data_IF_052976017642
#
_entry.id   IF_052976017642
#
_cell.length_a   1.000
_cell.length_b   1.000
_cell.length_c   1.000
_cell.angle_alpha   90.00
_cell.angle_beta   90.00
_cell.angle_gamma   90.00
#
_symmetry.space_group_name_H-M   'P 1'
#
loop_
_entity.id
_entity.type
_entity.pdbx_description
1 polymer ?
#
# COMPACT_ATOMS: atom_id res chain seq x y z
N UNK A 1 19.57 -1.64 -2.94
CA UNK A 1 18.17 -1.74 -2.12
C UNK A 1 17.50 -0.09 -1.80
N UNK A 2 16.48 0.27 -3.06
CA UNK A 2 16.00 1.55 -2.49
C UNK A 2 14.81 1.65 -1.71
N UNK A 3 14.61 1.88 -0.60
CA UNK A 3 12.94 1.95 0.14
C UNK A 3 12.68 3.55 -0.49
N UNK A 4 11.62 2.99 -1.37
CA UNK A 4 10.57 4.07 -2.01
C UNK A 4 11.28 4.07 -2.83
N UNK A 5 11.09 4.25 -3.85
CA UNK A 5 11.61 4.67 -5.11
C UNK A 5 10.45 5.68 -5.59
N UNK A 6 10.31 7.12 -5.87
CA UNK A 6 9.40 8.05 -7.05
C UNK A 6 8.30 7.42 -7.28
N UNK A 7 8.94 6.79 -8.23
CA UNK A 7 7.85 5.60 -8.94
C UNK A 7 7.27 4.43 -8.34
N UNK A 8 7.17 4.74 -7.25
CA UNK A 8 6.02 3.61 -6.56
C UNK A 8 4.64 4.70 -5.93
N UNK A 9 4.85 5.89 -6.37
CA UNK A 9 3.87 7.17 -5.74
C UNK A 9 2.57 6.57 -6.61
N UNK A 10 2.51 6.54 -7.97
CA UNK A 10 1.11 6.13 -8.97
C UNK A 10 0.78 4.96 -8.82
N UNK A 11 1.72 3.67 -8.34
CA UNK A 11 1.03 2.62 -7.65
C UNK A 11 0.18 2.67 -6.43
N UNK A 12 1.07 3.45 -5.30
CA UNK A 12 -0.12 3.39 -3.94
C UNK A 12 -1.17 4.40 -4.02
N UNK A 13 -1.34 4.89 -4.98
CA UNK A 13 -2.41 6.20 -5.37
C UNK A 13 -3.35 5.50 -5.56
N UNK A 14 -3.09 4.12 -7.11
CA UNK A 14 -4.31 3.38 -7.74
C UNK A 14 -4.50 2.16 -6.62
N UNK A 15 -3.93 1.89 -5.73
CA UNK A 15 -3.97 0.89 -5.08
C UNK A 15 -5.15 1.27 -3.80
N UNK A 16 -4.82 2.41 -2.88
CA UNK A 16 -5.69 2.77 -1.98
C UNK A 16 -7.33 3.41 -2.66
N UNK A 17 -7.34 3.98 -4.14
CA UNK A 17 -8.19 4.21 -4.63
C UNK A 17 -9.01 3.13 -5.17
N UNK A 18 -8.33 1.94 -5.59
CA UNK A 18 -9.53 0.52 -5.72
C UNK A 18 -9.59 0.20 -4.53
N UNK A 19 -8.79 -0.13 -3.20
CA UNK A 19 -9.28 -0.48 -2.15
C UNK A 19 -10.62 -0.09 -1.28
N UNK A 20 -10.55 1.29 -1.11
CA UNK A 20 -11.24 2.19 -0.75
C UNK A 20 -12.60 2.01 -1.63
N UNK A 21 -12.52 1.67 -3.07
CA UNK A 21 -13.98 1.28 -4.02
C UNK A 21 -14.13 -0.24 -3.50
N UNK A 22 -13.31 -0.94 -3.00
CA UNK A 22 -14.14 -2.52 -2.26
C UNK A 22 -14.37 -2.60 -0.93
N UNK A 23 -14.07 -1.60 -0.01
CA UNK A 23 -14.34 -1.28 1.19
C UNK A 23 -15.98 -0.69 1.40
N UNK A 24 -16.15 0.01 0.45
CA UNK A 24 -16.81 1.36 -0.02
C UNK A 24 -18.06 -0.13 -0.71
N UNK A 25 -17.89 -1.09 -1.45
CA UNK A 25 -18.96 -2.14 -2.20
C UNK A 25 -19.35 -2.95 -0.79
N UNK A 26 -18.47 -2.69 0.28
CA UNK A 26 -19.19 -3.58 1.23
C UNK A 26 -19.29 -2.89 2.97
N UNK A 27 -20.25 -1.28 2.52
CA UNK A 27 -20.28 -0.92 3.17
C UNK A 27 -19.51 -0.16 4.27
N UNK A 28 -18.41 -0.75 4.31
CA UNK A 28 -17.03 -0.09 4.96
C UNK A 28 -16.75 1.56 5.15
N UNK A 29 -16.90 1.86 5.75
CA UNK A 29 -16.16 3.69 6.26
C UNK A 29 -14.81 3.53 5.77
N UNK A 30 -13.88 4.31 4.58
CA UNK A 30 -12.50 4.71 4.85
C UNK A 30 -12.26 6.26 4.59
N UNK A 31 -11.11 5.90 5.11
CA UNK A 31 -10.25 7.44 4.95
C UNK A 31 -9.04 6.77 4.53
N UNK A 32 -8.24 7.49 3.64
CA UNK A 32 -6.69 7.33 4.19
C UNK A 32 -5.66 8.46 3.90
N UNK A 33 -4.61 8.36 4.11
CA UNK A 33 -3.78 9.34 4.10
C UNK A 33 -2.37 8.62 3.99
N UNK A 34 -1.99 9.63 2.83
CA UNK A 34 -0.49 8.85 2.13
C UNK A 34 0.99 9.33 3.11
N UNK A 35 1.88 9.15 3.68
CA UNK A 35 2.69 9.51 4.35
C UNK A 35 3.82 9.31 3.94
N UNK A 36 4.86 10.49 3.42
CA UNK A 36 6.25 10.60 3.03
C UNK A 36 7.20 10.37 4.00
N UNK A 37 7.93 9.68 3.71
CA UNK A 37 9.42 9.84 4.91
C UNK A 37 9.80 11.38 4.80
N UNK A 38 9.51 12.17 3.68
CA UNK A 38 10.37 13.72 3.06
C UNK A 38 9.17 14.80 3.37
N UNK A 39 7.85 14.21 4.15
CA UNK A 39 7.00 15.59 4.47
C UNK A 39 7.16 15.71 5.29
N UNK A 40 6.96 17.24 5.90
CA UNK A 40 7.06 18.05 6.78
C UNK A 40 6.15 17.80 8.01
N UNK A 41 5.15 17.26 7.58
CA UNK A 41 3.70 16.67 8.10
C UNK A 41 5.03 15.87 9.69
N UNK A 42 4.66 16.18 10.96
CA UNK A 42 5.10 15.94 12.40
C UNK A 42 4.38 14.48 12.83
N UNK A 43 4.35 14.00 13.41
CA UNK A 43 3.31 12.84 13.84
C UNK A 43 2.48 13.17 15.07
N UNK A 44 2.45 14.24 15.83
CA UNK A 44 0.97 14.74 16.36
C UNK A 44 0.53 14.93 15.13
N UNK A 45 0.48 15.74 13.72
CA UNK A 45 -0.76 15.87 13.16
C UNK A 45 -1.51 14.83 12.39
N UNK A 46 -0.79 13.72 12.64
CA UNK A 46 -1.04 12.50 12.19
C UNK A 46 -1.84 11.98 12.65
N UNK A 47 -1.23 11.89 14.49
CA UNK A 47 -2.14 11.10 15.29
C UNK A 47 -3.18 12.48 15.56
N UNK A 48 -3.70 13.60 15.08
CA UNK A 48 -4.53 14.63 15.51
C UNK A 48 -5.91 13.88 14.46
N UNK A 49 -4.86 14.27 13.18
CA UNK A 49 -6.23 13.24 11.50
C UNK A 49 -6.26 11.62 11.46
N UNK A 50 -5.95 10.70 12.84
CA UNK A 50 -6.38 10.20 13.35
C UNK A 50 -7.75 9.86 14.07
N UNK A 51 -7.27 10.51 15.37
CA UNK A 51 -7.92 11.06 16.60
C UNK A 51 -9.79 11.93 15.73
N UNK A 52 -9.13 12.83 14.82
CA UNK A 52 -10.53 13.32 14.62
C UNK A 52 -11.06 12.53 13.66
N UNK A 53 -11.14 11.27 12.83
CA UNK A 53 -11.82 10.53 12.18
C UNK A 53 -12.14 9.81 12.90
N UNK A 54 -12.02 9.43 14.28
CA UNK A 54 -12.19 7.88 15.33
C UNK A 54 -12.55 6.56 14.56
N UNK A 55 -11.33 6.65 14.05
CA UNK A 55 -11.84 5.03 13.13
C UNK A 55 -12.20 3.94 14.50
N UNK A 56 -12.62 2.45 14.06
CA UNK A 56 -12.63 1.34 14.78
C UNK A 56 -11.54 0.47 14.62
N UNK A 57 -10.56 0.63 13.49
CA UNK A 57 -9.24 0.39 13.08
C UNK A 57 -8.53 1.45 12.60
N UNK A 58 -7.31 0.47 12.44
CA UNK A 58 -6.03 1.60 11.72
C UNK A 58 -5.02 0.85 10.43
N UNK A 59 -5.15 0.77 9.61
CA UNK A 59 -4.47 0.25 8.42
C UNK A 59 -3.72 0.64 8.18
N UNK A 60 -1.88 0.44 8.32
CA UNK A 60 -0.95 0.64 7.92
C UNK A 60 -0.02 -0.16 6.95
N UNK A 61 0.39 0.46 5.86
CA UNK A 61 1.29 -0.01 4.28
C UNK A 61 1.85 0.12 4.12
N UNK A 62 3.12 -0.52 4.36
CA UNK A 62 4.83 -0.28 4.30
C UNK A 62 5.39 -0.68 3.22
N UNK A 63 5.80 -0.20 1.95
CA UNK A 63 7.06 -0.94 0.99
C UNK A 63 8.03 -1.31 1.59
N UNK A 64 8.07 -2.31 2.00
CA UNK A 64 9.19 -2.72 2.51
C UNK A 64 10.51 -3.15 1.40
N UNK A 65 10.37 -3.41 0.27
CA UNK A 65 10.94 -4.13 -0.68
C UNK A 65 10.25 -3.47 -1.74
N UNK A 66 11.00 -2.91 -3.25
CA UNK A 66 11.00 -3.00 -4.47
C UNK A 66 12.35 -3.88 -5.21
N UNK A 67 11.54 -4.28 -6.48
CA UNK A 67 12.04 -5.53 -7.73
C UNK A 67 12.13 -4.54 -8.61
N UNK A 68 13.20 -4.81 -9.23
CA UNK A 68 13.42 -3.86 -10.78
C UNK A 68 14.01 -5.25 -11.04
N UNK A 69 13.86 -5.70 -12.55
CA UNK A 69 14.01 -6.75 -13.27
C UNK A 69 14.67 -5.50 -14.21
N UNK A 70 16.11 -5.35 -14.58
CA UNK A 70 16.56 -4.99 -16.05
C UNK A 70 16.71 -6.01 -17.41
N UNK A 71 16.02 -5.71 -18.07
CA UNK A 71 16.16 -6.62 -19.29
C UNK A 71 17.14 -6.67 -20.06
N UNK A 72 18.74 -7.15 -19.92
CA UNK A 72 19.68 -7.24 -20.75
C UNK A 72 19.60 -7.49 -21.95
N UNK A 73 19.09 -8.04 -22.50
CA UNK A 73 18.44 -8.57 -23.91
C UNK A 73 18.07 -7.65 -24.94
N UNK A 74 17.30 -5.91 -24.61
CA UNK A 74 16.94 -5.26 -25.65
C UNK A 74 17.81 -4.79 -26.08
N UNK A 75 18.16 -4.64 -27.92
CA UNK A 75 18.54 -3.54 -28.44
C UNK A 75 17.61 -2.65 -28.27
N UNK A 76 17.19 -1.53 -27.68
CA UNK A 76 16.24 -0.37 -27.78
C UNK A 76 16.71 0.72 -27.08
N UNK A 77 16.85 1.94 -27.30
CA UNK A 77 17.25 3.36 -26.46
C UNK A 77 16.14 2.92 -25.22
N UNK A 78 16.72 3.04 -24.32
CA UNK A 78 16.07 3.03 -23.25
C UNK A 78 16.07 2.50 -21.93
N UNK A 79 17.38 2.03 -21.32
CA UNK A 79 18.06 1.83 -19.61
C UNK A 79 16.60 2.29 -18.89
N UNK A 80 15.62 2.30 -18.90
CA UNK A 80 14.70 2.57 -17.92
C UNK A 80 14.23 1.17 -16.64
N UNK A 81 15.09 1.22 -15.71
CA UNK A 81 15.00 0.32 -14.72
C UNK A 81 13.30 0.41 -14.20
N UNK A 82 12.57 -0.21 -14.64
CA UNK A 82 11.10 -0.18 -14.05
C UNK A 82 11.00 -1.28 -13.21
N UNK A 83 10.19 -0.66 -11.82
CA UNK A 83 9.78 -1.66 -11.12
C UNK A 83 8.96 -2.47 -11.72
N UNK A 84 9.54 -3.75 -11.06
CA UNK A 84 8.42 -5.33 -11.56
C UNK A 84 7.68 -5.73 -11.07
N UNK A 85 8.05 -4.97 -9.45
CA UNK A 85 7.34 -5.84 -8.23
C UNK A 85 7.61 -5.17 -6.78
N UNK A 86 7.11 -5.36 -5.90
CA UNK A 86 7.11 -5.09 -4.28
C UNK A 86 6.79 -5.76 -3.27
N UNK A 87 7.39 -5.90 -2.30
CA UNK A 87 6.64 -6.51 -0.64
C UNK A 87 6.05 -5.23 0.07
N UNK A 88 5.44 -5.22 0.97
CA UNK A 88 4.31 -4.60 1.26
C UNK A 88 4.45 -5.36 2.57
N UNK A 89 4.81 -4.55 3.96
CA UNK A 89 3.66 -4.99 5.22
C UNK A 89 2.60 -4.35 5.73
N UNK A 90 1.70 -5.03 5.76
CA UNK A 90 0.60 -4.54 5.92
C UNK A 90 0.30 -4.90 7.31
N UNK A 91 -0.26 -4.06 8.54
CA UNK A 91 -0.53 -4.42 9.72
C UNK A 91 -1.84 -3.37 10.02
N UNK A 92 -2.66 -4.40 10.77
CA UNK A 92 -3.80 -3.68 11.17
C UNK A 92 -3.94 -3.08 12.88
N UNK A 93 -4.27 -2.34 13.31
CA UNK A 93 -3.94 -1.59 14.73
C UNK A 93 -5.57 -1.46 15.21
N UNK A 94 -5.64 -1.47 16.42
CA UNK A 94 -6.52 -1.02 17.18
C UNK A 94 -6.18 0.66 17.42
N UNK A 95 -7.13 1.41 17.87
CA UNK A 95 -6.78 2.70 18.44
C UNK A 95 -6.25 2.48 19.28
N UNK A 96 -4.98 3.77 20.35
CA UNK A 96 -4.36 3.76 20.51
C UNK A 96 -2.91 2.53 20.99
N UNK A 97 -3.28 0.94 20.24
CA UNK A 97 -2.78 0.18 20.73
C UNK A 97 -1.29 0.33 19.94
N UNK A 98 -0.11 0.18 20.00
CA UNK A 98 0.90 0.02 19.70
C UNK A 98 1.45 -1.23 19.18
N UNK A 99 0.56 -2.59 19.23
CA UNK A 99 0.80 -3.57 19.01
C UNK A 99 -0.12 -4.07 17.69
N UNK A 100 0.19 -4.47 16.75
CA UNK A 100 -0.72 -4.81 15.23
C UNK A 100 -1.90 -5.94 15.85
N UNK A 101 -2.93 -5.97 16.03
CA UNK A 101 -3.86 -7.09 15.88
C UNK A 101 -3.51 -8.54 14.64
N UNK A 102 -3.38 -7.77 13.68
CA UNK A 102 -3.43 -8.33 12.54
C UNK A 102 -2.17 -8.00 11.33
N UNK A 103 -1.30 -8.67 11.11
CA UNK A 103 -0.22 -8.55 10.08
C UNK A 103 0.00 -9.66 8.85
N UNK A 104 0.28 -8.99 7.84
CA UNK A 104 0.68 -9.78 6.38
C UNK A 104 1.67 -9.22 5.42
N UNK A 105 2.25 -10.26 5.05
CA UNK A 105 3.21 -9.34 3.83
C UNK A 105 2.29 -9.29 2.41
N UNK A 106 1.98 -8.60 1.75
CA UNK A 106 1.76 -8.56 0.43
C UNK A 106 2.81 -8.71 -0.26
N UNK A 107 2.75 -9.71 -1.47
CA UNK A 107 4.03 -9.43 -2.58
C UNK A 107 3.09 -8.86 -3.94
N UNK A 108 3.02 -7.80 -4.67
CA UNK A 108 2.53 -7.29 -5.70
C UNK A 108 3.98 -7.15 -6.87
N UNK A 109 3.17 -8.54 -7.51
CA UNK A 109 3.70 -8.22 -9.04
C UNK A 109 3.42 -7.82 -10.45
N UNK A 110 3.85 -7.02 -11.07
CA UNK A 110 3.88 -6.12 -12.10
C UNK A 110 4.84 -4.34 -12.52
N UNK A 111 4.33 -4.34 -13.51
CA UNK A 111 4.90 -2.75 -13.55
C UNK A 111 4.63 -1.50 -12.76
N UNK A 112 5.29 -1.06 -11.67
CA UNK A 112 4.55 0.14 -11.41
C UNK A 112 4.61 1.22 -12.27
N UNK A 113 3.04 1.60 -12.29
CA UNK A 113 1.71 2.54 -12.76
C UNK A 113 1.41 1.55 -14.03
N UNK A 114 1.36 0.70 -13.95
CA UNK A 114 0.17 0.47 -14.47
C UNK A 114 -1.17 -0.08 -13.05
N UNK A 115 -2.46 0.28 -13.86
CA UNK A 115 -3.53 0.46 -12.84
C UNK A 115 -3.95 -1.16 -12.35
N UNK A 116 -3.55 -2.22 -13.27
CA UNK A 116 -4.11 -3.41 -13.66
C UNK A 116 -3.28 -4.26 -11.93
N UNK A 117 -1.83 -3.93 -12.15
CA UNK A 117 -0.79 -4.07 -10.98
C UNK A 117 -1.71 -3.89 -9.61
N UNK A 118 -1.88 -2.80 -9.17
CA UNK A 118 -2.51 -2.08 -8.39
C UNK A 118 -3.91 -2.87 -8.10
N UNK A 119 -4.68 -3.04 -8.76
CA UNK A 119 -6.26 -3.77 -8.29
C UNK A 119 -5.50 -5.67 -8.19
N UNK A 120 -4.76 -6.02 -8.88
CA UNK A 120 -4.29 -7.66 -8.41
C UNK A 120 -3.69 -7.83 -7.37
N UNK A 121 -3.33 -6.31 -6.92
CA UNK A 121 -2.78 -6.81 -4.98
C UNK A 121 -3.80 -5.86 -4.17
N UNK A 122 -4.98 -5.63 -4.59
CA UNK A 122 -5.90 -4.99 -3.86
C UNK A 122 -6.99 -6.21 -3.74
N UNK A 123 -7.16 -7.18 -4.68
CA UNK A 123 -7.88 -8.27 -5.07
C UNK A 123 -7.00 -9.27 -3.95
N UNK A 124 -5.70 -9.83 -3.92
CA UNK A 124 -5.20 -10.49 -2.56
C UNK A 124 -5.28 -9.96 -1.60
N UNK A 125 -5.20 -8.65 -1.07
CA UNK A 125 -5.25 -8.48 0.25
C UNK A 125 -6.77 -8.93 0.46
N UNK A 126 -7.79 -7.95 0.30
CA UNK A 126 -9.15 -8.29 0.39
C UNK A 126 -9.48 -9.96 0.25
N UNK A 127 -9.07 -11.00 -0.81
CA UNK A 127 -9.35 -12.32 -0.40
C UNK A 127 -8.77 -12.60 0.97
N UNK A 128 -7.22 -12.36 1.57
CA UNK A 128 -6.51 -12.54 2.52
C UNK A 128 -7.47 -11.98 3.74
N UNK A 129 -7.78 -10.56 3.69
CA UNK A 129 -8.98 -10.38 4.69
C UNK A 129 -10.16 -11.47 5.09
N UNK A 130 -10.63 -11.75 3.91
CA UNK A 130 -11.79 -12.36 3.90
C UNK A 130 -11.05 -13.99 4.69
N UNK A 131 -10.19 -14.71 3.93
CA UNK A 131 -9.82 -15.55 4.60
C UNK A 131 -9.73 -15.65 6.11
N UNK A 132 -8.83 -14.60 6.79
CA UNK A 132 -8.58 -14.49 7.86
C UNK A 132 -9.50 -14.04 8.93
N UNK A 133 -11.26 -13.68 8.33
CA UNK A 133 -12.37 -12.95 8.80
C UNK A 133 -12.40 -11.71 9.52
N UNK A 134 -11.21 -10.99 8.80
CA UNK A 134 -11.82 -9.36 9.21
C UNK A 134 -12.30 -8.94 8.17
N UNK A 135 -13.28 -9.52 7.08
CA UNK A 135 -14.17 -8.86 6.84
C UNK A 135 -15.17 -9.71 5.55
#
# INVERSE_FOLDING_TARGET
MVKGSDSTKPFFQSFVVEFRKNLNEKNIESKSHYFSPLSLESENEIDEKISNYNPKLIMMINQTESRQTINNNGFGWGNTGLNTGGTFDVKIFQPDSKNPVWRANLKADGQFGLETSAKKAVEKLIEKLIEDKLL
#
